data_IF_958034946551
#
_entry.id   IF_958034946551
#
_cell.length_a   1.000
_cell.length_b   1.000
_cell.length_c   1.000
_cell.angle_alpha   90.00
_cell.angle_beta   90.00
_cell.angle_gamma   90.00
#
_symmetry.space_group_name_H-M   'P 1'
#
loop_
_entity.id
_entity.type
_entity.pdbx_description
1 polymer ?
#
# COMPACT_ATOMS: atom_id res chain seq x y z
N UNK A 1 -26.63 -9.01 -12.38
CA UNK A 1 -25.46 -9.66 -11.26
C UNK A 1 -25.31 -10.22 -10.55
N UNK A 2 -25.34 -8.89 -9.01
CA UNK A 2 -25.74 -9.10 -7.45
C UNK A 2 -26.82 -9.83 -7.68
N UNK A 3 -27.79 -9.60 -8.26
CA UNK A 3 -29.59 -10.30 -8.28
C UNK A 3 -29.65 -11.86 -7.86
N UNK A 4 -28.44 -12.57 -9.04
CA UNK A 4 -28.52 -13.78 -9.30
C UNK A 4 -27.32 -14.08 -8.38
N UNK A 5 -26.24 -13.41 -7.75
CA UNK A 5 -25.25 -14.50 -6.51
C UNK A 5 -25.99 -14.70 -5.39
N UNK A 6 -24.96 -16.29 -5.46
CA UNK A 6 -25.32 -17.29 -3.91
C UNK A 6 -23.97 -17.02 -3.21
N UNK A 7 -24.11 -16.25 -1.87
CA UNK A 7 -23.17 -16.20 -1.13
C UNK A 7 -22.66 -17.59 -0.53
N UNK A 8 -23.48 -18.59 -0.86
CA UNK A 8 -22.76 -20.07 -0.02
C UNK A 8 -21.79 -20.91 -0.70
N UNK A 9 -21.95 -20.70 -2.19
CA UNK A 9 -21.26 -21.47 -3.27
C UNK A 9 -20.07 -20.69 -4.25
N UNK A 10 -20.50 -19.39 -4.06
CA UNK A 10 -19.64 -18.79 -4.92
C UNK A 10 -19.03 -17.37 -4.28
N UNK A 11 -17.64 -17.36 -4.31
CA UNK A 11 -16.74 -16.26 -3.66
C UNK A 11 -16.71 -15.14 -4.72
N UNK A 12 -17.14 -13.98 -4.26
CA UNK A 12 -16.77 -12.77 -5.20
C UNK A 12 -15.57 -11.90 -5.01
N UNK A 13 -14.41 -12.08 -5.56
CA UNK A 13 -13.27 -11.07 -5.36
C UNK A 13 -13.58 -9.52 -6.19
N UNK A 14 -13.01 -8.91 -5.70
CA UNK A 14 -12.72 -7.53 -5.89
C UNK A 14 -11.22 -6.73 -5.76
N UNK A 15 -11.19 -5.46 -6.18
CA UNK A 15 -9.25 -4.85 -6.11
C UNK A 15 -9.35 -4.74 -5.03
N UNK A 16 -10.41 -4.02 -4.27
CA UNK A 16 -9.88 -2.70 -2.86
C UNK A 16 -10.81 -3.24 -1.96
N UNK A 17 -10.26 -2.33 -0.82
CA UNK A 17 -11.43 -2.32 0.50
C UNK A 17 -12.62 -1.73 0.79
N UNK A 18 -12.65 -0.44 -0.20
CA UNK A 18 -14.29 0.14 -0.41
C UNK A 18 -14.85 -0.37 -1.50
N UNK A 19 -14.49 -1.33 -2.60
CA UNK A 19 -15.71 -1.83 -3.02
C UNK A 19 -16.09 -3.26 -2.52
N UNK A 20 -14.85 -4.02 -1.27
CA UNK A 20 -15.80 -4.94 -0.74
C UNK A 20 -16.94 -4.39 0.06
N UNK A 21 -16.38 -3.19 0.91
CA UNK A 21 -17.03 -2.87 1.90
C UNK A 21 -18.74 -2.05 1.17
N UNK A 22 -18.87 -1.75 -0.27
CA UNK A 22 -19.88 -1.41 -0.86
C UNK A 22 -20.42 -2.32 -1.15
N UNK A 23 -19.86 -3.53 -2.25
CA UNK A 23 -20.68 -4.93 -2.13
C UNK A 23 -21.28 -5.52 -0.81
N UNK A 24 -20.65 -5.63 0.18
CA UNK A 24 -20.69 -6.17 1.81
C UNK A 24 -22.33 -5.42 2.01
N UNK A 25 -22.00 -4.05 2.07
CA UNK A 25 -23.45 -3.47 1.82
C UNK A 25 -24.47 -3.82 1.32
N UNK A 26 -24.74 -4.06 0.07
CA UNK A 26 -25.50 -4.01 -0.70
C UNK A 26 -25.99 -5.80 -0.50
N UNK A 27 -25.40 -6.75 -0.21
CA UNK A 27 -25.38 -7.81 0.16
C UNK A 27 -26.24 -8.60 1.37
N UNK A 28 -25.59 -7.75 2.35
CA UNK A 28 -26.55 -7.51 3.73
C UNK A 28 -27.50 -6.76 3.45
N UNK A 29 -27.87 -6.05 2.95
CA UNK A 29 -29.12 -5.59 2.17
C UNK A 29 -30.37 -7.21 2.62
N UNK A 30 -29.75 -7.57 1.06
CA UNK A 30 -30.39 -9.07 0.84
C UNK A 30 -30.31 -10.49 1.32
N UNK A 31 -29.32 -10.67 2.06
CA UNK A 31 -28.76 -11.69 2.77
C UNK A 31 -28.67 -11.60 4.55
N UNK A 32 -29.27 -12.06 5.36
CA UNK A 32 -29.48 -11.38 6.74
C UNK A 32 -28.22 -12.13 7.14
N UNK A 33 -26.75 -13.11 6.78
CA UNK A 33 -25.65 -13.26 7.01
C UNK A 33 -24.97 -13.35 6.17
N UNK A 34 -23.59 -12.71 6.52
CA UNK A 34 -22.83 -13.39 4.76
C UNK A 34 -21.89 -13.72 5.77
N UNK A 35 -21.09 -14.80 4.43
CA UNK A 35 -19.78 -15.46 5.51
C UNK A 35 -18.77 -15.02 4.68
N UNK A 36 -17.29 -14.69 5.48
CA UNK A 36 -16.12 -14.14 5.38
C UNK A 36 -15.91 -14.40 4.19
N UNK A 37 -16.01 -15.82 3.33
CA UNK A 37 -15.34 -15.87 2.44
C UNK A 37 -16.51 -15.67 1.00
N UNK A 38 -17.11 -15.39 1.36
CA UNK A 38 -18.40 -15.07 0.28
C UNK A 38 -17.59 -13.70 -0.46
N UNK A 39 -17.01 -12.66 0.04
CA UNK A 39 -16.79 -11.21 -0.50
C UNK A 39 -14.94 -11.22 -0.15
N UNK A 40 -14.24 -11.03 -1.17
CA UNK A 40 -12.65 -11.56 -0.52
C UNK A 40 -12.07 -10.29 -1.65
N UNK A 41 -11.32 -9.73 -0.86
CA UNK A 41 -10.05 -8.78 -1.75
C UNK A 41 -9.14 -9.74 -2.84
N UNK A 42 -8.64 -9.84 -3.72
CA UNK A 42 -7.77 -10.12 -4.42
C UNK A 42 -6.59 -10.60 -3.82
N UNK A 43 -6.23 -9.83 -3.10
CA UNK A 43 -5.15 -9.82 -2.59
C UNK A 43 -5.32 -11.03 -0.72
N UNK A 44 -6.57 -10.64 -0.43
CA UNK A 44 -6.68 -11.40 0.74
C UNK A 44 -6.92 -13.01 0.35
N UNK A 45 -7.62 -13.21 -0.75
CA UNK A 45 -7.47 -14.48 -1.52
C UNK A 45 -6.33 -15.14 -2.07
N UNK A 46 -5.56 -14.66 -2.22
CA UNK A 46 -3.40 -15.05 -2.56
C UNK A 46 -3.25 -15.27 -1.25
N UNK A 47 -3.07 -14.30 -0.37
CA UNK A 47 -2.37 -14.29 0.96
C UNK A 47 -3.23 -15.62 1.89
N UNK A 48 -4.52 -15.76 1.88
CA UNK A 48 -4.96 -17.19 2.25
C UNK A 48 -4.41 -17.96 1.37
N UNK A 49 -4.50 -18.52 0.32
CA UNK A 49 -3.42 -19.55 -0.48
C UNK A 49 -2.19 -19.69 0.13
N UNK A 50 -1.21 -18.86 -0.18
CA UNK A 50 -0.31 -18.77 0.22
C UNK A 50 0.19 -19.31 1.71
N UNK A 51 -0.40 -19.08 2.42
CA UNK A 51 -0.60 -19.28 4.31
C UNK A 51 -1.10 -20.78 4.13
N UNK A 52 -1.77 -21.24 3.38
CA UNK A 52 -2.33 -22.91 3.18
C UNK A 52 -1.46 -23.28 3.10
N UNK A 53 -0.81 -23.24 1.61
CA UNK A 53 0.43 -24.13 0.93
C UNK A 53 1.70 -23.71 2.05
N UNK A 54 1.92 -23.06 2.33
CA UNK A 54 2.89 -22.59 3.12
C UNK A 54 2.77 -22.15 4.36
N UNK A 55 2.68 -22.86 5.46
CA UNK A 55 2.20 -23.20 7.00
C UNK A 55 3.44 -22.32 7.77
N UNK A 56 4.67 -23.04 7.24
CA UNK A 56 5.88 -22.98 8.15
C UNK A 56 6.31 -21.51 7.45
N UNK A 57 5.98 -20.33 6.61
CA UNK A 57 6.64 -19.10 5.81
C UNK A 57 5.22 -17.99 7.07
N UNK A 58 6.60 -17.46 7.61
CA UNK A 58 6.44 -15.75 8.11
C UNK A 58 5.86 -14.98 7.19
N UNK A 59 4.83 -14.54 7.24
CA UNK A 59 4.57 -13.47 6.16
C UNK A 59 4.44 -11.84 6.80
N UNK A 60 4.76 -11.66 5.93
CA UNK A 60 5.35 -9.80 6.79
C UNK A 60 4.50 -8.58 5.69
N UNK A 61 5.15 -7.33 6.21
CA UNK A 61 5.09 -6.45 5.75
C UNK A 61 6.07 -5.43 4.15
N UNK A 62 5.80 -5.26 3.29
CA UNK A 62 6.79 -4.55 2.81
C UNK A 62 7.99 -3.60 3.43
N UNK A 63 7.32 -3.06 4.25
CA UNK A 63 8.67 -2.07 4.94
C UNK A 63 9.53 -2.75 5.79
N UNK A 64 8.91 -3.82 6.25
CA UNK A 64 10.15 -4.51 7.07
C UNK A 64 10.93 -5.48 6.21
N UNK A 65 10.09 -6.43 4.77
CA UNK A 65 10.69 -6.78 4.45
C UNK A 65 12.22 -6.03 3.44
N UNK A 66 11.98 -4.53 3.17
CA UNK A 66 13.18 -3.81 2.70
C UNK A 66 14.19 -3.59 4.03
N UNK A 67 13.45 -3.38 5.09
CA UNK A 67 14.39 -3.36 6.22
C UNK A 67 15.20 -4.79 6.23
N UNK A 68 15.08 -5.71 6.31
CA UNK A 68 15.46 -7.24 6.21
C UNK A 68 16.53 -7.18 4.94
N UNK A 69 16.22 -7.17 4.09
CA UNK A 69 17.14 -6.43 2.62
C UNK A 69 18.47 -5.72 3.19
N UNK A 70 18.04 -4.38 3.41
CA UNK A 70 18.81 -3.59 3.67
C UNK A 70 20.32 -4.15 4.89
N UNK A 71 19.50 -4.95 6.00
CA UNK A 71 20.63 -5.80 6.57
C UNK A 71 21.54 -6.84 5.68
N UNK A 72 20.81 -7.61 5.33
CA UNK A 72 21.10 -8.70 4.31
C UNK A 72 22.28 -7.93 3.22
N UNK A 73 22.24 -6.98 2.95
CA UNK A 73 22.92 -6.00 1.77
C UNK A 73 24.00 -5.39 2.77
N UNK A 74 24.03 -4.70 3.90
CA UNK A 74 25.17 -4.85 4.62
C UNK A 74 26.15 -5.94 4.63
N UNK A 75 26.19 -7.32 4.46
CA UNK A 75 27.02 -8.10 4.53
C UNK A 75 27.49 -9.12 2.90
N UNK A 76 27.04 -8.04 2.29
CA UNK A 76 27.59 -7.84 0.75
C UNK A 76 29.56 -6.92 0.84
N UNK A 77 30.42 -7.71 0.08
CA UNK A 77 31.85 -7.13 -0.04
C UNK A 77 31.43 -5.71 -0.59
N UNK A 78 30.43 -5.50 -1.55
CA UNK A 78 30.67 -4.07 -2.19
C UNK A 78 29.89 -3.06 -1.66
N UNK A 79 30.66 -1.82 -1.64
CA UNK A 79 30.34 -1.04 -1.03
C UNK A 79 28.80 -0.25 -1.35
N UNK A 80 29.13 -0.48 -2.78
CA UNK A 80 27.49 0.39 -3.51
C UNK A 80 25.83 -0.40 -3.32
N UNK A 81 26.31 -2.10 -2.81
CA UNK A 81 25.31 -2.31 -1.99
C UNK A 81 24.74 -1.69 -0.19
N UNK A 82 25.65 -0.98 -0.25
CA UNK A 82 25.38 -0.32 1.26
C UNK A 82 24.75 0.74 1.23
N UNK A 83 24.54 1.61 0.01
CA UNK A 83 24.33 3.46 -0.13
C UNK A 83 22.69 2.69 -0.01
N UNK A 84 22.06 4.45 0.06
CA UNK A 84 20.76 4.53 1.12
C UNK A 84 19.76 4.31 -0.05
N UNK A 85 19.01 3.55 -0.32
CA UNK A 85 17.61 3.19 -1.26
C UNK A 85 18.32 2.08 -2.18
N UNK A 86 19.17 1.89 -1.99
CA UNK A 86 19.37 0.21 -2.97
C UNK A 86 18.40 -1.18 -2.82
N UNK A 87 18.38 -0.84 -1.25
CA UNK A 87 17.54 -1.90 -0.79
C UNK A 87 15.90 -2.53 -1.39
N UNK A 88 15.82 -0.52 -1.64
CA UNK A 88 14.12 -0.18 -2.15
C UNK A 88 13.97 -0.47 -3.45
N UNK A 89 15.13 -0.32 -3.51
CA UNK A 89 15.57 -0.32 -5.36
C UNK A 89 15.46 -1.99 -6.05
N UNK A 90 16.17 -2.33 -4.89
CA UNK A 90 16.37 -4.17 -5.15
C UNK A 90 14.66 -4.70 -4.86
N UNK A 91 14.15 -4.73 -3.93
CA UNK A 91 13.28 -4.77 -3.63
C UNK A 91 11.68 -4.77 -4.41
N UNK A 92 12.33 -3.29 -5.25
CA UNK A 92 11.19 -3.25 -6.67
C UNK A 92 10.85 -4.09 -7.61
N UNK A 93 12.45 -4.30 -7.99
CA UNK A 93 12.91 -5.43 -8.91
C UNK A 93 12.52 -6.67 -8.77
N UNK A 94 12.85 -7.30 -7.62
CA UNK A 94 12.36 -8.59 -7.12
C UNK A 94 10.85 -8.58 -7.23
N UNK A 95 9.96 -7.47 -6.68
CA UNK A 95 9.13 -7.87 -7.28
C UNK A 95 8.30 -7.75 -8.50
N UNK A 96 9.14 -7.05 -9.58
CA UNK A 96 8.78 -7.38 -10.67
C UNK A 96 9.09 -8.87 -11.76
N UNK A 97 10.35 -8.73 -11.02
CA UNK A 97 10.83 -10.32 -11.56
C UNK A 97 10.56 -11.46 -10.51
N UNK A 98 9.67 -11.42 -9.13
CA UNK A 98 8.80 -12.95 -8.71
C UNK A 98 8.85 -13.76 -9.99
N UNK A 99 7.97 -13.57 -10.34
CA UNK A 99 7.20 -15.51 -11.02
C UNK A 99 8.54 -15.81 -11.99
N UNK A 100 9.99 -14.97 -12.23
CA UNK A 100 10.63 -15.86 -12.54
C UNK A 100 11.75 -16.17 -11.28
N UNK A 101 12.39 -15.56 -10.53
CA UNK A 101 12.66 -15.89 -9.42
C UNK A 101 12.32 -16.76 -8.63
N UNK A 102 11.11 -17.37 -8.46
CA UNK A 102 10.28 -18.49 -7.71
C UNK A 102 10.51 -19.60 -8.77
N UNK A 103 10.02 -19.74 -9.92
CA UNK A 103 9.92 -20.43 -10.52
C UNK A 103 11.50 -21.44 -10.94
N UNK A 104 12.06 -22.84 -11.18
CA UNK A 104 12.99 -23.00 -11.18
C UNK A 104 13.80 -22.60 -13.06
N UNK A 105 12.18 -22.76 -13.68
CA UNK A 105 12.74 -22.96 -14.86
C UNK A 105 12.91 -21.26 -15.49
N UNK A 106 12.60 -20.72 -14.65
CA UNK A 106 12.75 -19.25 -15.23
C UNK A 106 14.47 -18.46 -14.64
N UNK A 107 14.55 -18.84 -13.47
CA UNK A 107 16.17 -18.99 -13.23
C UNK A 107 17.23 -19.43 -14.38
N UNK A 108 16.86 -20.19 -14.95
CA UNK A 108 18.08 -21.11 -15.69
C UNK A 108 17.52 -20.57 -17.43
N UNK A 109 16.47 -19.65 -17.64
CA UNK A 109 16.18 -19.28 -18.62
C UNK A 109 17.11 -17.78 -19.13
N UNK A 110 16.57 -17.11 -18.20
CA UNK A 110 16.88 -15.04 -17.93
C UNK A 110 18.67 -15.22 -18.29
N UNK A 111 19.45 -15.85 -17.57
CA UNK A 111 20.69 -16.42 -17.79
C UNK A 111 21.10 -16.40 -19.40
N UNK A 112 20.41 -17.46 -20.20
CA UNK A 112 20.64 -17.27 -21.82
C UNK A 112 19.83 -16.16 -22.12
N UNK A 113 19.26 -15.50 -22.01
CA UNK A 113 18.44 -14.31 -22.48
C UNK A 113 19.86 -13.14 -22.56
N UNK A 114 20.34 -13.47 -21.31
CA UNK A 114 20.94 -12.12 -21.03
C UNK A 114 22.56 -12.72 -22.38
N UNK A 115 22.86 -13.79 -22.25
CA UNK A 115 23.90 -13.98 -23.32
C UNK A 115 23.94 -13.71 -24.56
N UNK A 116 22.40 -13.50 -25.19
CA UNK A 116 21.71 -13.06 -26.37
C UNK A 116 21.78 -11.49 -26.30
N UNK A 117 21.73 -10.75 -25.32
CA UNK A 117 21.20 -9.05 -25.21
C UNK A 117 22.39 -8.66 -24.64
N UNK A 118 23.44 -8.27 -24.36
CA UNK A 118 24.97 -8.35 -23.63
C UNK A 118 24.56 -6.78 -23.36
N UNK A 119 23.92 -5.88 -24.15
CA UNK A 119 23.86 -4.14 -23.27
C UNK A 119 22.53 -4.50 -22.14
N UNK A 120 21.66 -5.62 -22.44
CA UNK A 120 20.56 -6.06 -21.28
C UNK A 120 21.18 -6.45 -19.89
N UNK A 121 22.06 -7.15 -20.10
CA UNK A 121 23.69 -8.12 -19.33
C UNK A 121 24.40 -7.04 -18.77
N UNK A 122 24.57 -5.60 -19.35
CA UNK A 122 25.79 -4.65 -18.42
C UNK A 122 24.74 -4.22 -17.70
N UNK A 123 23.19 -3.43 -18.06
CA UNK A 123 22.63 -2.18 -17.17
C UNK A 123 21.60 -3.91 -15.86
N UNK A 124 21.47 -4.61 -16.19
CA UNK A 124 20.22 -5.41 -15.55
C UNK A 124 21.28 -6.63 -14.97
N UNK A 125 22.08 -6.95 -15.36
CA UNK A 125 22.58 -8.77 -14.81
C UNK A 125 23.14 -8.11 -13.66
N UNK A 126 23.59 -7.38 -12.74
CA UNK A 126 23.99 -7.29 -11.12
C UNK A 126 22.35 -7.04 -10.66
N UNK A 127 21.44 -6.26 -11.05
CA UNK A 127 20.27 -6.42 -10.40
C UNK A 127 19.12 -8.08 -10.32
N UNK A 128 19.05 -8.65 -11.14
CA UNK A 128 19.45 -10.13 -11.46
C UNK A 128 19.79 -10.60 -10.81
N UNK A 129 21.32 -10.76 -10.63
CA UNK A 129 22.44 -11.75 -9.83
C UNK A 129 21.86 -11.56 -8.08
N UNK A 130 21.77 -9.67 -6.97
CA UNK A 130 21.20 -9.32 -6.34
C UNK A 130 19.51 -9.88 -6.25
N UNK A 131 18.61 -9.36 -7.11
CA UNK A 131 17.36 -10.19 -6.86
C UNK A 131 17.38 -11.41 -6.62
N UNK A 132 17.85 -12.69 -7.07
CA UNK A 132 18.29 -13.77 -7.14
C UNK A 132 18.66 -14.29 -5.53
N UNK A 133 19.76 -13.84 -4.80
CA UNK A 133 20.62 -13.36 -3.25
C UNK A 133 19.63 -13.41 -2.56
N UNK A 134 18.54 -12.04 -2.45
CA UNK A 134 17.21 -11.64 -2.04
C UNK A 134 16.50 -12.51 -1.72
N UNK A 135 16.18 -13.87 -2.96
CA UNK A 135 15.10 -13.86 -3.15
C UNK A 135 15.67 -15.37 -2.30
N UNK A 136 16.29 -15.85 -2.36
CA UNK A 136 17.27 -16.81 -1.63
C UNK A 136 17.25 -17.02 -0.21
N UNK A 137 17.48 -15.33 0.22
CA UNK A 137 17.49 -14.99 1.66
C UNK A 137 16.06 -15.65 2.28
N UNK A 138 15.24 -14.42 1.42
CA UNK A 138 13.77 -14.71 1.86
C UNK A 138 13.40 -16.28 2.17
N UNK A 139 13.34 -17.01 0.94
CA UNK A 139 13.54 -18.31 0.80
C UNK A 139 14.20 -19.40 1.96
N UNK A 140 15.56 -19.26 2.40
CA UNK A 140 16.14 -20.21 3.41
C UNK A 140 15.48 -19.61 4.38
N UNK A 141 15.14 -18.69 5.14
CA UNK A 141 14.42 -18.19 6.46
C UNK A 141 13.28 -18.21 6.58
N UNK A 142 12.27 -19.08 5.67
CA UNK A 142 11.14 -19.06 5.74
C UNK A 142 10.45 -17.41 6.29
N UNK A 143 10.56 -16.80 5.26
CA UNK A 143 9.98 -15.28 5.74
C UNK A 143 9.88 -14.51 4.23
N UNK A 144 8.75 -14.17 4.14
CA UNK A 144 8.24 -13.84 2.64
C UNK A 144 7.50 -12.48 2.90
N UNK A 145 7.24 -11.49 2.21
CA UNK A 145 6.43 -10.46 2.00
C UNK A 145 5.16 -10.67 1.36
N UNK A 146 4.03 -10.31 2.22
CA UNK A 146 2.72 -10.32 1.79
C UNK A 146 2.00 -9.89 0.09
N UNK A 147 2.84 -8.87 -0.20
CA UNK A 147 2.70 -8.49 -1.59
C UNK A 147 3.09 -9.39 -2.86
N UNK A 148 4.11 -10.57 -1.90
CA UNK A 148 4.51 -11.42 -3.02
C UNK A 148 3.77 -13.04 -2.90
N UNK A 149 2.58 -12.63 -2.25
CA UNK A 149 1.80 -14.34 -2.89
C UNK A 149 1.72 -14.68 -3.37
N UNK A 150 0.98 -14.10 -4.66
CA UNK A 150 0.43 -14.23 -5.76
C UNK A 150 1.90 -15.55 -6.43
N UNK A 151 2.81 -14.78 -6.40
CA UNK A 151 4.17 -15.57 -7.22
C UNK A 151 4.53 -17.02 -6.32
N UNK A 152 4.33 -17.02 -5.23
CA UNK A 152 4.39 -18.49 -4.35
C UNK A 152 3.39 -19.07 -4.99
N UNK A 153 1.97 -19.15 -5.60
CA UNK A 153 1.47 -19.73 -5.75
C UNK A 153 1.35 -20.25 -7.36
N UNK A 154 2.06 -19.59 -8.07
CA UNK A 154 2.06 -19.89 -9.59
C UNK A 154 2.57 -21.68 -9.72
N UNK A 155 2.15 -22.00 -10.17
CA UNK A 155 2.39 -23.96 -10.87
C UNK A 155 2.25 -24.66 -9.70
N UNK A 156 1.49 -24.14 -8.58
CA UNK A 156 1.04 -24.96 -7.79
C UNK A 156 -0.63 -25.60 -7.74
N UNK A 157 -1.09 -26.47 -7.20
CA UNK A 157 -2.02 -27.62 -6.88
C UNK A 157 -2.72 -26.05 -6.74
N UNK A 158 -3.84 -25.93 -6.63
CA UNK A 158 -4.32 -24.85 -6.00
C UNK A 158 -6.02 -25.43 -6.21
N UNK A 159 -6.53 -26.12 -6.57
CA UNK A 159 -7.70 -26.93 -6.72
C UNK A 159 -8.11 -27.30 -5.53
N UNK A 160 -7.59 -27.73 -4.55
CA UNK A 160 -7.89 -28.30 -3.57
C UNK A 160 -7.99 -27.01 -1.92
N UNK A 161 -7.35 -25.92 -2.06
CA UNK A 161 -7.70 -25.08 -1.39
C UNK A 161 -8.80 -23.86 -1.37
N UNK A 162 -8.88 -24.05 -2.78
CA UNK A 162 -10.18 -22.90 -3.05
C UNK A 162 -11.31 -24.20 -3.57
N UNK A 163 -12.04 -23.76 -3.35
CA UNK A 163 -13.41 -25.04 -3.31
C UNK A 163 -14.92 -24.01 -3.74
N UNK A 164 -14.86 -23.11 -4.04
CA UNK A 164 -15.96 -22.06 -4.35
C UNK A 164 -16.18 -21.41 -5.97
N UNK A 165 -16.88 -21.58 -6.66
CA UNK A 165 -16.77 -20.63 -7.85
C UNK A 165 -16.70 -19.42 -7.59
N UNK A 166 -15.69 -18.36 -8.51
CA UNK A 166 -15.11 -17.51 -8.49
C UNK A 166 -16.41 -16.57 -9.41
N UNK A 167 -16.23 -15.57 -9.06
CA UNK A 167 -17.16 -14.15 -9.60
C UNK A 167 -16.02 -13.06 -9.37
N UNK A 168 -15.46 -12.52 -10.67
CA UNK A 168 -13.77 -11.77 -10.37
C UNK A 168 -14.05 -10.58 -10.78
N UNK A 169 -14.12 -9.58 -9.73
CA UNK A 169 -13.81 -7.91 -10.36
C UNK A 169 -12.84 -6.97 -9.84
N UNK A 170 -11.97 -7.17 -11.06
CA UNK A 170 -10.95 -6.13 -10.66
C UNK A 170 -10.43 -5.11 -11.23
N UNK A 171 -11.53 -4.76 -12.06
CA UNK A 171 -11.41 -3.74 -13.06
C UNK A 171 -10.12 -3.49 -13.62
N UNK A 172 -9.45 -2.21 -14.00
CA UNK A 172 -7.90 -2.34 -14.72
C UNK A 172 -6.73 -2.81 -14.17
N UNK A 173 -7.41 -3.02 -12.45
CA UNK A 173 -5.81 -3.99 -11.50
C UNK A 173 -5.55 -5.19 -11.90
N UNK A 174 -6.23 -5.98 -12.63
CA UNK A 174 -6.07 -7.22 -13.07
C UNK A 174 -4.50 -7.31 -13.45
N UNK A 175 -3.93 -7.88 -12.60
CA UNK A 175 -2.21 -8.22 -12.83
C UNK A 175 -2.24 -9.30 -13.90
N UNK A 176 -1.07 -9.67 -14.40
CA UNK A 176 -1.05 -10.35 -15.42
C UNK A 176 -0.82 -11.76 -14.60
N UNK A 177 0.04 -11.93 -13.60
CA UNK A 177 0.21 -13.03 -12.38
C UNK A 177 -1.20 -13.41 -11.78
N UNK A 178 -2.08 -12.68 -11.58
CA UNK A 178 -3.44 -12.86 -11.25
C UNK A 178 -4.28 -13.64 -12.40
N UNK A 179 -4.30 -13.28 -13.67
CA UNK A 179 -4.67 -13.80 -14.82
C UNK A 179 -4.18 -14.98 -15.04
N UNK A 180 -2.75 -15.35 -14.48
CA UNK A 180 -2.05 -16.67 -14.82
C UNK A 180 -3.11 -17.80 -13.47
N UNK A 181 -2.95 -17.27 -12.36
CA UNK A 181 -3.97 -17.92 -11.35
C UNK A 181 -4.93 -17.98 -11.53
N UNK A 182 -5.61 -17.36 -12.07
CA UNK A 182 -7.43 -17.57 -12.68
C UNK A 182 -7.64 -18.36 -13.89
N UNK A 183 -6.35 -18.26 -14.35
CA UNK A 183 -6.44 -19.59 -15.63
C UNK A 183 -5.81 -20.78 -15.00
N UNK A 184 -5.06 -20.97 -14.12
CA UNK A 184 -4.59 -22.03 -13.23
C UNK A 184 -6.10 -22.67 -12.36
N UNK A 185 -6.81 -22.17 -11.78
CA UNK A 185 -8.08 -22.34 -11.16
C UNK A 185 -8.78 -22.39 -12.24
N UNK A 186 -9.31 -22.08 -13.19
CA UNK A 186 -10.19 -22.57 -14.07
C UNK A 186 -10.24 -23.65 -14.66
N UNK A 187 -8.97 -24.41 -14.08
CA UNK A 187 -9.34 -26.06 -15.00
C UNK A 187 -9.96 -26.65 -13.48
N UNK A 188 -10.55 -26.53 -12.52
CA UNK A 188 -11.22 -27.18 -11.28
C UNK A 188 -12.02 -26.19 -11.15
N UNK A 189 -12.36 -25.27 -10.92
CA UNK A 189 -13.63 -23.96 -10.50
C UNK A 189 -14.47 -23.42 -11.85
N UNK A 190 -15.65 -23.30 -11.64
CA UNK A 190 -16.55 -21.94 -12.36
C UNK A 190 -15.97 -20.96 -11.62
N UNK A 191 -14.77 -19.75 -12.91
CA UNK A 191 -14.47 -18.52 -13.18
C UNK A 191 -15.21 -17.85 -13.66
N UNK A 192 -16.34 -16.67 -13.51
CA UNK A 192 -16.75 -15.99 -14.23
C UNK A 192 -16.02 -14.17 -14.06
N UNK A 193 -15.19 -14.03 -14.94
CA UNK A 193 -14.51 -12.80 -14.79
C UNK A 193 -14.95 -11.64 -15.23
N UNK A 194 -15.59 -10.40 -15.08
CA UNK A 194 -16.09 -9.14 -15.40
C UNK A 194 -15.05 -8.19 -15.56
N UNK A 195 -15.17 -7.93 -17.21
CA UNK A 195 -14.29 -7.39 -17.90
C UNK A 195 -14.69 -5.72 -18.40
N UNK A 196 -14.35 -4.67 -17.74
CA UNK A 196 -14.71 -3.29 -18.12
C UNK A 196 -14.96 -2.93 -19.79
N UNK A 197 -16.21 -2.76 -20.08
CA UNK A 197 -16.20 -2.56 -21.69
C UNK A 197 -16.35 -0.49 -21.70
N UNK A 198 -14.85 -0.28 -22.05
CA UNK A 198 -14.88 1.02 -22.15
C UNK A 198 -14.83 1.14 -23.53
N UNK A 199 -15.63 2.55 -23.76
CA UNK A 199 -15.73 3.02 -25.19
C UNK A 199 -14.55 3.92 -26.05
N UNK A 200 -13.61 4.04 -25.75
CA UNK A 200 -12.14 3.92 -25.52
C UNK A 200 -10.96 2.78 -25.55
N UNK A 201 -11.38 1.77 -25.30
CA UNK A 201 -10.74 0.44 -25.49
C UNK A 201 -9.44 0.26 -26.07
N UNK A 202 -8.83 0.69 -27.32
CA UNK A 202 -7.83 0.96 -27.88
C UNK A 202 -7.06 1.67 -27.08
N UNK A 203 -7.51 2.93 -26.12
CA UNK A 203 -6.88 3.56 -25.73
C UNK A 203 -6.17 2.94 -24.38
N UNK A 204 -7.05 1.61 -23.97
CA UNK A 204 -6.62 1.20 -22.63
C UNK A 204 -6.15 -0.09 -22.84
N UNK A 205 -5.53 -0.21 -24.16
CA UNK A 205 -4.61 -1.66 -24.14
C UNK A 205 -3.90 -1.96 -23.30
N UNK A 206 -3.30 -1.70 -22.85
CA UNK A 206 -2.07 -1.97 -21.78
C UNK A 206 -2.93 -2.10 -20.19
N UNK A 207 -4.10 -1.05 -19.80
CA UNK A 207 -3.90 -1.91 -18.78
C UNK A 207 -5.19 -2.83 -18.83
N UNK A 208 -5.72 -2.94 -19.81
CA UNK A 208 -6.76 -3.88 -20.10
C UNK A 208 -5.94 -5.70 -20.92
N UNK A 209 -4.45 -5.68 -20.92
CA UNK A 209 -3.72 -6.94 -21.48
C UNK A 209 -3.82 -8.00 -20.90
N UNK A 210 -4.01 -7.86 -19.49
CA UNK A 210 -4.78 -8.99 -18.93
C UNK A 210 -5.59 -9.89 -18.78
N UNK A 211 -6.62 -9.13 -19.27
CA UNK A 211 -8.03 -9.52 -20.02
C UNK A 211 -7.60 -10.14 -21.02
N UNK A 212 -6.55 -9.61 -22.04
CA UNK A 212 -7.00 -10.35 -23.09
C UNK A 212 -6.10 -11.74 -23.28
N UNK A 213 -5.05 -11.99 -22.28
CA UNK A 213 -4.53 -13.46 -22.10
C UNK A 213 -5.54 -13.97 -21.37
N UNK A 214 -6.72 -13.79 -20.73
CA UNK A 214 -7.76 -14.54 -20.34
C UNK A 214 -8.71 -15.01 -21.26
N UNK A 215 -8.88 -14.14 -22.41
CA UNK A 215 -9.54 -14.02 -23.54
C UNK A 215 -9.03 -15.23 -24.53
N UNK A 216 -7.63 -15.34 -24.63
CA UNK A 216 -7.07 -16.01 -25.59
C UNK A 216 -7.21 -17.44 -25.11
N UNK A 217 -6.85 -17.41 -24.48
CA UNK A 217 -7.00 -18.89 -23.23
C UNK A 217 -8.42 -19.32 -23.48
N UNK A 218 -9.45 -18.35 -23.17
CA UNK A 218 -10.53 -19.23 -23.27
C UNK A 218 -11.29 -19.53 -24.90
N UNK A 219 -10.21 -19.20 -25.39
CA UNK A 219 -10.88 -19.71 -27.08
C UNK A 219 -12.33 -19.55 -27.45
N UNK A 220 -12.60 -17.83 -27.88
CA UNK A 220 -14.13 -18.05 -28.59
C UNK A 220 -15.16 -18.46 -28.02
N UNK A 221 -15.23 -18.94 -26.78
CA UNK A 221 -16.46 -19.42 -25.95
C UNK A 221 -17.04 -18.14 -25.37
N UNK A 222 -17.07 -16.93 -26.14
CA UNK A 222 -18.01 -16.04 -26.34
C UNK A 222 -19.57 -16.50 -26.17
N UNK A 223 -20.13 -16.96 -25.00
CA UNK A 223 -21.23 -16.44 -24.74
C UNK A 223 -21.30 -15.16 -23.83
N UNK A 224 -20.79 -14.10 -25.22
CA UNK A 224 -21.27 -12.57 -24.55
C UNK A 224 -22.74 -12.41 -24.38
N UNK A 225 -23.09 -12.78 -23.12
CA UNK A 225 -24.44 -11.91 -22.96
C UNK A 225 -23.62 -10.29 -23.10
N UNK A 226 -24.41 -10.02 -23.86
CA UNK A 226 -24.76 -8.59 -23.70
C UNK A 226 -25.65 -7.43 -23.07
N UNK A 227 -24.51 -7.30 -21.83
CA UNK A 227 -25.53 -6.57 -20.96
C UNK A 227 -26.25 -5.33 -21.22
N UNK A 228 -27.48 -5.41 -21.08
CA UNK A 228 -28.47 -4.19 -21.70
C UNK A 228 -27.78 -2.78 -21.83
N UNK A 229 -27.49 -2.59 -23.00
CA UNK A 229 -26.54 -1.40 -23.22
C UNK A 229 -27.49 -0.43 -22.65
N UNK A 230 -26.79 0.11 -21.59
CA UNK A 230 -27.71 1.17 -20.51
C UNK A 230 -27.37 2.79 -21.31
N UNK A 231 -27.85 3.27 -21.95
CA UNK A 231 -28.51 4.24 -22.64
C UNK A 231 -28.04 5.39 -21.73
N UNK A 232 -26.59 5.64 -21.74
CA UNK A 232 -26.60 7.02 -21.12
C UNK A 232 -26.85 7.97 -21.72
N UNK A 233 -27.74 8.83 -20.60
CA UNK A 233 -27.91 10.11 -21.13
C UNK A 233 -27.14 11.19 -21.70
N UNK A 234 -27.17 11.71 -22.85
CA UNK A 234 -25.77 12.64 -22.91
C UNK A 234 -25.80 14.19 -22.59
N UNK A 235 -26.05 14.30 -21.37
CA UNK A 235 -25.65 15.71 -20.93
C UNK A 235 -24.27 16.02 -20.62
N UNK A 236 -23.35 16.05 -21.96
CA UNK A 236 -21.83 16.68 -21.66
C UNK A 236 -21.79 18.15 -21.66
N UNK A 237 -21.30 18.83 -21.14
CA UNK A 237 -20.59 20.19 -20.51
C UNK A 237 -19.48 20.27 -20.44
N UNK A 238 -18.65 20.88 -21.88
CA UNK A 238 -17.24 20.96 -21.20
C UNK A 238 -17.21 22.61 -21.03
N UNK A 239 -16.26 22.92 -19.47
CA UNK A 239 -15.87 24.34 -19.15
C UNK A 239 -14.95 24.32 -19.51
N UNK A 240 -14.31 25.81 -19.16
CA UNK A 240 -13.15 26.25 -19.16
C UNK A 240 -13.11 27.38 -17.88
N UNK A 241 -12.11 26.78 -17.47
CA UNK A 241 -12.04 28.06 -16.14
C UNK A 241 -10.50 28.98 -15.88
N UNK A 242 -10.51 29.95 -15.78
CA UNK A 242 -8.93 31.28 -15.64
C UNK A 242 -8.41 30.20 -13.81
N UNK A 243 -8.40 30.10 -13.49
CA UNK A 243 -8.01 28.76 -12.28
C UNK A 243 -8.82 28.01 -11.90
N UNK A 244 -7.70 27.00 -10.82
CA UNK A 244 -8.48 25.85 -10.01
C UNK A 244 -9.50 26.43 -9.27
N UNK A 245 -9.53 27.39 -8.54
CA UNK A 245 -10.48 28.20 -7.31
C UNK A 245 -11.81 28.48 -8.23
N UNK A 246 -11.59 28.72 -9.47
CA UNK A 246 -12.59 29.01 -10.16
C UNK A 246 -13.66 27.84 -11.17
N UNK A 247 -12.76 27.24 -11.56
CA UNK A 247 -13.83 25.37 -11.69
C UNK A 247 -13.64 25.12 -10.11
N UNK A 248 -13.36 25.01 -8.90
CA UNK A 248 -13.86 24.36 -7.58
C UNK A 248 -15.20 25.63 -7.30
N UNK A 249 -15.24 26.53 -7.46
CA UNK A 249 -16.08 27.23 -6.75
C UNK A 249 -17.45 26.94 -8.21
N UNK A 250 -17.24 27.07 -9.47
CA UNK A 250 -18.15 26.11 -9.94
C UNK A 250 -18.83 25.00 -9.79
N UNK A 251 -17.96 23.87 -9.86
CA UNK A 251 -18.22 22.36 -9.57
C UNK A 251 -19.15 22.66 -8.42
N UNK A 252 -19.02 23.48 -7.45
CA UNK A 252 -19.67 23.47 -6.15
C UNK A 252 -21.17 24.02 -6.03
N UNK A 253 -20.96 24.80 -6.83
CA UNK A 253 -21.99 25.68 -7.32
C UNK A 253 -23.44 24.88 -8.19
N UNK A 254 -22.42 24.08 -8.78
CA UNK A 254 -23.19 22.84 -9.84
C UNK A 254 -24.14 21.97 -8.78
N UNK A 255 -23.20 21.39 -8.24
CA UNK A 255 -23.59 20.75 -7.23
C UNK A 255 -25.05 21.06 -6.49
N UNK A 256 -24.63 22.54 -5.76
CA UNK A 256 -25.53 23.27 -5.01
C UNK A 256 -27.02 23.10 -5.85
N UNK A 257 -26.71 23.51 -6.91
CA UNK A 257 -28.25 23.62 -8.20
C UNK A 257 -29.04 22.59 -8.13
N UNK A 258 -28.01 21.38 -8.64
CA UNK A 258 -28.40 20.02 -8.18
C UNK A 258 -29.29 19.31 -7.22
N UNK A 259 -28.77 19.48 -6.03
CA UNK A 259 -29.00 19.29 -4.52
C UNK A 259 -30.89 20.27 -4.07
N UNK A 260 -30.71 21.71 -4.37
CA UNK A 260 -31.66 22.59 -4.72
C UNK A 260 -32.71 21.80 -5.63
N UNK A 261 -32.24 21.26 -6.73
CA UNK A 261 -33.26 20.69 -8.12
C UNK A 261 -34.07 19.30 -7.12
N UNK A 262 -33.15 18.64 -5.88
CA UNK A 262 -34.08 17.40 -5.85
C UNK A 262 -33.26 16.06 -5.89
N UNK A 263 -32.03 16.62 -6.66
CA UNK A 263 -30.98 14.97 -6.81
C UNK A 263 -30.21 15.02 -5.54
N UNK A 264 -30.16 13.71 -4.80
CA UNK A 264 -29.55 13.30 -3.78
C UNK A 264 -28.44 13.29 -4.12
N UNK A 265 -27.50 13.89 -3.15
CA UNK A 265 -26.09 14.08 -2.84
C UNK A 265 -25.32 12.68 -3.00
N UNK A 266 -25.89 11.74 -2.80
CA UNK A 266 -24.96 10.01 -3.13
C UNK A 266 -25.30 9.68 -4.50
N UNK A 267 -26.01 10.47 -5.81
CA UNK A 267 -26.06 10.19 -6.90
C UNK A 267 -25.04 11.30 -7.94
N UNK A 268 -24.06 11.73 -7.03
CA UNK A 268 -23.22 12.68 -7.00
C UNK A 268 -21.75 12.59 -7.44
N UNK A 269 -21.08 11.99 -8.48
CA UNK A 269 -19.44 12.28 -7.82
C UNK A 269 -18.62 12.88 -8.54
N UNK A 270 -17.46 13.70 -7.74
CA UNK A 270 -16.28 14.41 -8.34
C UNK A 270 -14.81 13.81 -8.27
N UNK A 271 -14.91 13.60 -9.34
CA UNK A 271 -13.20 13.00 -9.82
C UNK A 271 -12.54 13.79 -10.40
N UNK A 272 -10.81 13.82 -10.19
CA UNK A 272 -10.07 14.78 -10.23
C UNK A 272 -9.14 13.75 -10.24
N UNK A 273 -8.03 13.86 -10.93
CA UNK A 273 -6.97 13.66 -11.15
C UNK A 273 -5.78 13.33 -10.09
N UNK A 274 -5.59 14.93 -9.49
CA UNK A 274 -4.62 14.74 -8.18
C UNK A 274 -5.96 14.78 -7.37
N UNK A 275 -6.70 14.21 -6.69
CA UNK A 275 -7.85 15.10 -5.63
C UNK A 275 -6.79 15.63 -4.69
N UNK A 276 -5.82 15.24 -4.07
CA UNK A 276 -5.21 15.83 -3.14
C UNK A 276 -4.88 17.79 -3.47
N UNK A 277 -4.34 17.95 -4.62
CA UNK A 277 -4.18 19.22 -4.89
C UNK A 277 -5.64 19.97 -4.95
N UNK A 278 -6.54 19.72 -4.78
CA UNK A 278 -8.03 20.42 -5.05
C UNK A 278 -8.62 20.41 -3.59
N UNK A 279 -7.84 19.23 -2.54
CA UNK A 279 -9.15 19.19 -1.61
C UNK A 279 -8.83 20.15 -0.27
N UNK A 280 -7.76 20.93 -0.22
CA UNK A 280 -8.06 21.88 0.68
C UNK A 280 -9.17 23.15 0.47
N UNK A 281 -8.84 23.36 -0.93
CA UNK A 281 -10.24 24.80 -1.36
C UNK A 281 -11.51 23.94 -1.24
N UNK A 282 -11.49 22.72 -1.74
CA UNK A 282 -12.80 21.69 -1.99
C UNK A 282 -13.18 22.01 -0.55
N UNK A 283 -12.85 21.61 0.20
CA UNK A 283 -13.10 21.27 1.85
C UNK A 283 -13.54 21.98 2.43
N UNK A 284 -13.18 23.56 2.10
CA UNK A 284 -13.85 25.09 2.66
C UNK A 284 -15.03 25.53 2.09
N UNK A 285 -14.82 24.73 0.91
CA UNK A 285 -16.32 25.52 0.11
C UNK A 285 -17.13 24.70 0.07
N UNK A 286 -17.64 23.52 0.07
CA UNK A 286 -18.51 22.27 0.61
C UNK A 286 -18.87 22.38 1.57
N UNK A 287 -17.47 23.14 2.53
CA UNK A 287 -18.24 22.68 3.77
C UNK A 287 -18.95 24.35 4.30
N UNK A 288 -18.50 25.26 3.57
CA UNK A 288 -19.43 26.62 3.69
C UNK A 288 -21.01 26.55 2.42
N UNK A 289 -20.91 25.78 1.67
CA UNK A 289 -22.63 25.46 1.56
C UNK A 289 -22.96 24.90 1.65
N UNK A 290 -22.48 24.09 3.05
CA UNK A 290 -23.71 22.79 4.06
C UNK A 290 -23.51 21.91 2.47
N UNK A 291 -23.04 21.08 1.68
CA UNK A 291 -22.45 19.96 1.27
C UNK A 291 -21.70 19.01 1.89
N UNK A 292 -22.58 18.20 2.26
CA UNK A 292 -21.95 16.78 2.36
C UNK A 292 -21.05 15.87 1.61
N UNK A 293 -19.90 15.47 2.29
CA UNK A 293 -19.14 15.30 0.67
C UNK A 293 -18.70 13.39 1.63
N UNK A 294 -18.05 12.94 0.92
CA UNK A 294 -17.55 11.53 1.42
C UNK A 294 -16.12 11.38 0.95
N UNK A 295 -15.03 12.05 1.64
CA UNK A 295 -13.79 11.54 1.07
C UNK A 295 -12.94 10.85 1.98
N UNK A 296 -12.28 9.65 1.73
CA UNK A 296 -11.10 8.77 2.55
C UNK A 296 -10.01 9.62 3.31
N UNK A 297 -10.25 10.18 4.45
CA UNK A 297 -8.93 11.55 4.60
C UNK A 297 -8.08 10.58 5.24
N UNK A 298 -6.92 10.48 4.31
CA UNK A 298 -5.65 9.61 4.69
C UNK A 298 -5.02 11.04 4.95
N UNK A 299 -4.60 11.23 6.49
CA UNK A 299 -3.61 11.88 6.90
C UNK A 299 -2.29 11.02 7.35
N UNK A 300 -1.33 11.67 6.88
CA UNK A 300 -0.24 10.51 7.06
C UNK A 300 0.33 10.83 9.11
N UNK A 301 0.42 9.77 9.80
CA UNK A 301 0.82 9.93 10.94
C UNK A 301 1.45 10.79 11.44
N UNK A 302 2.93 10.56 10.52
CA UNK A 302 3.89 11.61 10.51
C UNK A 302 3.61 13.20 10.54
N UNK A 303 2.47 13.49 10.04
CA UNK A 303 2.13 15.21 9.98
C UNK A 303 1.04 15.36 11.52
N UNK A 304 0.88 14.64 12.47
CA UNK A 304 0.72 14.80 13.66
C UNK A 304 1.90 15.25 14.47
N UNK A 305 1.83 16.26 15.22
CA UNK A 305 2.82 16.81 15.60
C UNK A 305 2.92 16.33 17.39
N UNK A 306 2.29 15.53 17.93
CA UNK A 306 2.96 13.87 18.85
C UNK A 306 3.48 13.24 18.42
N UNK A 307 3.25 12.55 17.00
CA UNK A 307 3.64 11.43 16.24
C UNK A 307 5.45 12.42 15.94
N UNK A 308 5.15 13.31 15.56
CA UNK A 308 6.68 14.12 15.16
C UNK A 308 7.63 14.47 16.03
N UNK A 309 7.40 14.68 17.28
CA UNK A 309 8.37 15.25 18.53
C UNK A 309 8.33 13.16 18.74
N UNK A 310 7.55 12.51 19.00
CA UNK A 310 7.99 11.31 19.48
C UNK A 310 9.07 10.73 18.61
N UNK A 311 8.63 10.55 17.73
CA UNK A 311 9.84 10.02 16.26
C UNK A 311 11.50 11.17 16.38
N UNK A 312 11.74 12.05 16.86
CA UNK A 312 12.37 13.51 17.15
C UNK A 312 12.98 12.54 18.46
N UNK A 313 12.28 12.15 19.64
CA UNK A 313 12.64 11.66 20.96
C UNK A 313 13.28 10.36 20.51
N UNK A 314 13.14 9.44 19.92
CA UNK A 314 13.17 8.03 19.78
C UNK A 314 14.52 7.85 18.70
N UNK A 315 14.84 9.21 18.05
CA UNK A 315 16.41 9.68 17.02
C UNK A 315 16.64 9.66 18.02
N UNK A 316 17.08 11.18 18.77
CA UNK A 316 17.91 11.10 19.64
C UNK A 316 18.58 10.63 20.64
N UNK A 317 17.44 9.25 21.10
CA UNK A 317 17.87 8.58 21.79
C UNK A 317 18.56 7.06 21.44
N UNK A 318 18.36 6.93 19.78
CA UNK A 318 19.42 6.43 19.27
C UNK A 318 20.66 6.77 18.80
N UNK A 319 20.83 7.97 19.32
CA UNK A 319 22.00 9.04 18.94
C UNK A 319 21.98 9.31 17.26
N UNK A 320 20.74 9.56 17.03
CA UNK A 320 20.51 10.17 15.32
C UNK A 320 20.46 11.24 15.37
N UNK A 321 20.90 12.49 15.92
CA UNK A 321 21.24 13.83 16.35
C UNK A 321 21.06 14.42 14.75
N UNK A 322 19.49 15.56 14.80
CA UNK A 322 19.51 16.25 13.95
C UNK A 322 19.07 17.68 14.64
N UNK A 323 18.84 18.68 13.91
CA UNK A 323 18.92 19.82 14.03
C UNK A 323 17.04 20.41 14.33
N UNK A 324 16.30 19.78 13.74
CA UNK A 324 15.06 19.55 14.08
C UNK A 324 14.67 18.81 14.82
N UNK A 325 15.29 17.18 15.02
CA UNK A 325 14.80 16.81 15.73
C UNK A 325 15.32 17.26 17.34
N UNK A 326 15.96 17.97 17.71
CA UNK A 326 16.58 18.76 19.08
C UNK A 326 15.39 19.96 18.94
N UNK A 327 15.41 20.49 18.18
CA UNK A 327 14.36 21.58 18.53
C UNK A 327 13.61 20.92 18.23
N UNK A 328 12.68 20.24 18.01
CA UNK A 328 10.87 19.62 18.24
C UNK A 328 11.08 19.00 19.61
N UNK A 329 12.41 18.81 20.30
CA UNK A 329 12.10 18.55 21.81
C UNK A 329 12.37 19.24 22.59
N UNK A 330 13.57 19.93 22.06
CA UNK A 330 13.37 20.99 23.73
C UNK A 330 12.32 22.30 23.89
N UNK A 331 11.75 22.43 22.43
CA UNK A 331 11.00 24.09 22.30
C UNK A 331 9.36 23.24 22.48
N UNK A 332 9.37 21.78 22.62
CA UNK A 332 8.00 21.42 22.87
C UNK A 332 6.79 21.14 23.92
N UNK A 333 7.41 21.06 25.27
CA UNK A 333 7.42 21.53 26.24
C UNK A 333 8.14 22.48 26.77
N UNK A 334 8.17 23.02 28.04
CA UNK A 334 8.93 23.78 28.75
C UNK A 334 10.44 23.27 30.06
N UNK A 335 10.70 22.40 29.15
CA UNK A 335 12.24 21.67 30.16
C UNK A 335 12.94 22.33 29.87
N UNK A 336 13.38 23.10 28.98
CA UNK A 336 14.80 23.91 29.05
C UNK A 336 14.60 25.08 28.19
N UNK A 337 14.74 26.00 29.22
CA UNK A 337 14.75 27.73 29.15
C UNK A 337 16.30 27.95 28.42
N UNK A 338 16.50 27.85 27.16
CA UNK A 338 17.55 28.04 26.30
C UNK A 338 16.45 29.06 25.38
N UNK A 339 16.76 30.43 25.13
CA UNK A 339 16.64 31.31 24.21
C UNK A 339 16.67 30.82 22.45
N UNK A 340 15.82 31.37 21.95
CA UNK A 340 15.72 30.09 20.56
C UNK A 340 16.91 31.03 19.64
N UNK A 341 17.38 31.89 20.14
CA UNK A 341 18.46 32.47 18.87
C UNK A 341 19.73 31.86 19.91
N UNK A 342 19.83 31.66 20.75
CA UNK A 342 21.02 31.15 21.15
C UNK A 342 20.92 29.27 20.78
N UNK A 343 20.03 28.50 20.53
CA UNK A 343 20.21 27.14 20.20
C UNK A 343 20.28 27.64 18.71
N UNK A 344 19.78 28.49 17.85
CA UNK A 344 19.85 28.33 16.45
C UNK A 344 21.93 28.62 16.22
N UNK A 345 22.48 29.38 17.43
CA UNK A 345 24.17 29.87 16.85
C UNK A 345 24.57 28.53 17.25
N UNK A 346 24.16 27.49 18.34
CA UNK A 346 24.65 26.19 18.24
C UNK A 346 24.54 25.26 17.89
N UNK A 347 23.06 25.08 17.11
CA UNK A 347 22.56 23.83 17.05
C UNK A 347 22.38 23.91 15.31
N UNK A 348 22.49 24.90 14.81
CA UNK A 348 22.25 25.30 12.96
C UNK A 348 22.75 24.43 12.30
N UNK A 349 23.81 23.80 12.53
CA UNK A 349 24.86 23.04 11.79
C UNK A 349 25.15 21.76 13.09
N UNK A 350 24.77 20.63 12.94
CA UNK A 350 25.14 19.49 13.61
C UNK A 350 25.48 18.32 12.28
N UNK A 351 26.97 17.91 12.79
CA UNK A 351 27.41 16.91 12.36
C UNK A 351 27.37 15.55 12.90
N UNK A 352 27.80 15.27 14.03
CA UNK A 352 27.48 14.27 15.10
C UNK A 352 26.90 14.79 16.37
N UNK A 353 26.81 13.60 17.45
CA UNK A 353 26.80 13.35 18.71
C UNK A 353 27.56 14.39 19.58
N UNK A 354 28.72 14.69 18.96
CA UNK A 354 29.89 15.80 20.15
C UNK A 354 29.28 17.14 19.94
N UNK A 355 28.65 17.46 19.26
CA UNK A 355 27.91 18.59 18.93
C UNK A 355 27.15 18.52 20.10
N UNK A 356 26.77 17.74 20.56
CA UNK A 356 25.49 18.16 21.92
C UNK A 356 26.27 18.85 22.98
N UNK A 357 27.53 18.98 23.04
CA UNK A 357 28.74 19.32 23.98
C UNK A 357 28.91 21.01 24.03
N UNK A 358 27.94 21.21 23.25
CA UNK A 358 28.12 22.67 22.55
C UNK A 358 27.02 23.56 23.92
N UNK A 359 26.03 22.80 24.35
CA UNK A 359 25.54 23.47 25.77
C UNK A 359 25.75 22.05 26.83
N UNK A 360 25.94 22.11 27.92
CA UNK A 360 26.19 21.27 29.02
C UNK A 360 24.86 20.90 30.01
N UNK A 361 23.97 21.56 29.45
CA UNK A 361 22.71 21.54 29.48
C UNK A 361 22.04 20.10 28.90
N UNK A 362 22.01 20.37 27.99
CA UNK A 362 21.66 19.35 26.52
C UNK A 362 22.19 18.09 26.74
N UNK A 363 23.68 18.11 26.71
CA UNK A 363 24.09 17.17 26.98
C UNK A 363 24.22 16.23 28.12
N UNK A 364 24.13 16.83 29.09
CA UNK A 364 23.55 16.22 30.60
C UNK A 364 22.18 15.44 30.87
N UNK A 365 21.14 15.64 29.29
CA UNK A 365 19.55 15.09 28.91
C UNK A 365 19.95 13.79 28.60
N UNK A 366 21.15 13.50 27.58
CA UNK A 366 21.04 12.63 26.46
C UNK A 366 22.48 12.03 26.66
N UNK A 367 23.35 12.43 28.15
CA UNK A 367 24.42 11.31 28.62
C UNK A 367 24.04 9.80 28.95
N UNK A 368 22.78 9.81 29.33
CA UNK A 368 22.20 8.52 29.84
C UNK A 368 21.27 7.86 28.90
N UNK A 369 21.88 7.99 27.58
CA UNK A 369 20.33 7.01 26.66
C UNK A 369 20.96 6.12 26.02
N UNK A 370 20.74 4.92 25.87
CA UNK A 370 20.75 3.83 25.67
C UNK A 370 21.84 3.55 24.97
N UNK A 371 23.00 2.70 24.27
CA UNK A 371 23.72 2.23 23.65
C UNK A 371 23.18 1.63 22.48
N UNK A 372 23.05 2.42 21.57
CA UNK A 372 22.67 1.99 20.12
C UNK A 372 22.90 0.37 19.90
N UNK A 373 23.10 0.22 20.64
CA UNK A 373 23.68 -1.79 19.89
C UNK A 373 22.75 -2.23 21.17
N UNK A 374 21.81 -2.11 21.81
CA UNK A 374 21.21 -2.90 22.46
C UNK A 374 19.89 -3.65 21.80
N UNK A 375 20.40 -5.10 21.30
CA UNK A 375 18.94 -5.67 20.82
C UNK A 375 17.43 -5.60 21.51
N UNK A 376 16.82 -5.52 21.34
CA UNK A 376 15.28 -5.34 21.63
C UNK A 376 14.14 -6.44 20.99
N UNK A 377 14.19 -7.25 22.01
CA UNK A 377 12.77 -7.56 21.34
C UNK A 377 11.45 -7.00 20.96
N UNK A 378 10.04 -7.20 20.18
CA UNK A 378 8.95 -6.40 19.78
C UNK A 378 8.24 -5.68 21.04
N UNK A 379 8.47 -6.20 22.38
CA UNK A 379 7.34 -5.70 23.26
C UNK A 379 8.21 -4.79 24.02
N UNK A 380 10.13 -5.45 24.28
CA UNK A 380 10.68 -4.42 25.27
C UNK A 380 10.95 -3.39 24.21
N UNK A 381 11.32 -3.21 23.40
CA UNK A 381 11.26 -1.82 22.38
C UNK A 381 10.07 -1.20 22.43
N UNK A 382 8.74 -2.03 22.38
CA UNK A 382 7.47 -1.07 22.40
C UNK A 382 7.76 -0.36 24.14
N UNK A 383 7.88 -0.89 24.87
CA UNK A 383 8.23 -0.46 26.29
C UNK A 383 8.83 0.73 26.56
N UNK A 384 10.22 0.74 25.86
CA UNK A 384 11.17 1.21 25.58
C UNK A 384 10.75 2.55 25.07
N UNK A 385 10.39 2.70 23.69
CA UNK A 385 10.11 3.75 22.74
C UNK A 385 8.36 4.52 23.86
N UNK A 386 7.81 3.79 24.40
CA UNK A 386 6.90 4.21 25.24
C UNK A 386 7.37 5.13 26.42
N UNK A 387 8.51 5.29 26.80
CA UNK A 387 9.30 5.79 27.79
C UNK A 387 9.32 7.20 27.09
N UNK A 388 9.19 7.55 25.85
CA UNK A 388 9.31 8.60 25.22
C UNK A 388 7.65 9.55 24.50
N UNK A 389 6.86 8.39 24.72
CA UNK A 389 5.26 9.09 24.67
C UNK A 389 5.27 9.95 25.23
N UNK A 390 4.00 10.94 24.56
CA UNK A 390 3.76 11.71 26.07
C UNK A 390 2.41 11.03 25.87
N UNK A 391 2.08 10.47 27.01
CA UNK A 391 0.92 9.63 27.46
C UNK A 391 -0.59 10.53 27.49
N UNK A 392 -0.46 12.11 27.33
CA UNK A 392 -1.79 12.61 27.51
C UNK A 392 -1.78 13.44 26.99
N UNK A 393 -2.29 14.45 25.92
CA UNK A 393 -3.78 13.89 25.77
C UNK A 393 -3.95 13.05 24.57
N UNK A 394 -2.66 12.38 24.36
CA UNK A 394 -2.83 11.22 22.67
C UNK A 394 -2.75 9.95 22.81
N UNK A 395 -3.22 9.51 23.98
CA UNK A 395 -3.26 8.26 23.82
C UNK A 395 -3.65 7.38 22.77
N UNK A 396 -5.27 7.86 22.14
CA UNK A 396 -6.07 6.92 20.81
C UNK A 396 -4.92 7.13 19.87
N UNK A 397 -4.27 8.26 19.62
CA UNK A 397 -3.46 8.37 18.59
C UNK A 397 -2.14 7.03 18.39
N UNK A 398 -1.76 6.88 19.84
CA UNK A 398 -1.27 5.80 20.25
C UNK A 398 -1.41 4.68 19.94
N UNK A 399 -2.45 4.62 20.37
CA UNK A 399 -3.51 2.91 19.92
C UNK A 399 -3.32 2.93 18.64
N UNK A 400 -3.96 3.94 17.54
CA UNK A 400 -3.92 3.82 16.76
C UNK A 400 -2.69 3.18 15.59
N UNK A 401 -1.85 3.89 15.92
CA UNK A 401 -0.25 3.58 15.53
C UNK A 401 0.04 1.87 15.99
N UNK A 402 -0.55 1.12 16.98
CA UNK A 402 -0.32 -0.17 17.25
C UNK A 402 -1.83 -1.11 17.44
N UNK A 403 -2.62 -1.00 16.55
CA UNK A 403 -3.79 -1.84 16.93
C UNK A 403 -3.56 -3.43 17.17
N UNK A 404 -2.50 -4.37 16.59
CA UNK A 404 -2.67 -5.35 16.99
C UNK A 404 -2.25 -5.54 18.57
N UNK A 405 -1.66 -4.50 19.22
CA UNK A 405 -1.18 -4.98 20.61
C UNK A 405 -2.39 -4.38 21.86
N UNK A 406 -3.36 -3.76 20.95
CA UNK A 406 -4.69 -3.38 22.24
C UNK A 406 -5.39 -4.18 21.76
N UNK A 407 -5.39 -5.10 20.94
CA UNK A 407 -7.18 -5.65 20.55
C UNK A 407 -6.95 -7.23 20.81
N UNK A 408 -6.07 -7.72 21.80
CA UNK A 408 -6.08 -8.59 23.00
C UNK A 408 -6.15 -9.17 24.18
N UNK A 409 -6.35 -7.65 24.74
CA UNK A 409 -6.80 -6.90 25.74
C UNK A 409 -8.68 -6.62 25.45
#
# INVERSE_FOLDING_TARGET
MLDSFDPHSTTWLVSDLRSKFEIQQILLKKFRLLEEDALLRASELWRGGAKKLYPDFHFMGADLAQVLLAEHLKTSREEWHQRPGVARQLYQHMQQLLPILLNPMGRETLPDWFQQHESAQERWGEWWEMSLQGAAFFLDRKVFPTSWSQALLIDQELGDFFKRDLVVDLNAELTPIEAQLLLQLSKDLQIKVLMPELAFSHLATESLASYNLLREFLGQKENSHSSETLQIPSSCHVKRYSSQEAELKATVAQIRKWADAGVELHKMAMVAPDIESYWPVLNILLNTEGIACQKDVVTPLQSYYPVQRWMSRLRLALSQIESADLESHLFGEDQLKIPFDDFRILYTHIFDASDLQRDPRIRQLYESQTSATQIFNRDEFLQWALQYWDLDPHLELFESMFPPFFKET
#
